data_IF_903386037733
#
_entry.id   IF_903386037733
#
_cell.length_a   1.000
_cell.length_b   1.000
_cell.length_c   1.000
_cell.angle_alpha   90.00
_cell.angle_beta   90.00
_cell.angle_gamma   90.00
#
_symmetry.space_group_name_H-M   'P 1'
#
loop_
_entity.id
_entity.type
_entity.pdbx_description
1 polymer ?
#
# COMPACT_ATOMS: atom_id res chain seq x y z
N UNK A 1 4.27 -14.62 4.21
CA UNK A 1 3.05 -13.75 4.25
C UNK A 1 3.35 -13.42 2.49
N UNK A 2 1.99 -13.04 2.02
CA UNK A 2 1.98 -12.82 0.81
C UNK A 2 1.77 -11.38 1.00
N UNK A 3 2.18 -10.09 0.73
CA UNK A 3 2.00 -8.62 0.13
C UNK A 3 1.39 -8.01 -1.10
N UNK A 4 -0.13 -7.81 -0.73
CA UNK A 4 -0.65 -7.29 -2.58
C UNK A 4 0.02 -5.55 -1.69
N UNK A 5 0.92 -5.07 -3.14
CA UNK A 5 1.05 -3.93 -3.15
C UNK A 5 -0.05 -2.94 -4.20
N UNK A 6 -0.99 -4.13 -5.30
CA UNK A 6 -1.12 -3.51 -6.23
C UNK A 6 -2.80 -2.70 -5.97
N UNK A 7 -3.77 -2.42 -6.48
CA UNK A 7 -4.98 -1.99 -5.93
C UNK A 7 -5.56 -2.88 -5.27
N UNK A 8 -6.40 -2.62 -3.70
CA UNK A 8 -7.10 -3.11 -3.23
C UNK A 8 -8.64 -3.24 -3.42
N UNK A 9 -9.40 -1.76 -3.87
CA UNK A 9 -10.36 -0.94 -4.12
C UNK A 9 -11.29 -2.23 -4.66
N UNK A 10 -10.38 -2.98 -5.59
CA UNK A 10 -11.77 -3.87 -6.27
C UNK A 10 -11.46 -5.10 -6.25
N UNK A 11 -12.57 -6.29 -6.56
CA UNK A 11 -12.39 -7.81 -6.63
C UNK A 11 -11.45 -8.18 -7.98
N UNK A 12 -11.33 -7.47 -8.91
CA UNK A 12 -10.53 -8.44 -9.74
C UNK A 12 -9.49 -8.98 -9.36
N UNK A 13 -8.50 -8.85 -8.71
CA UNK A 13 -7.44 -9.72 -7.93
C UNK A 13 -7.33 -9.72 -6.75
N UNK A 14 -8.51 -9.14 -5.99
CA UNK A 14 -8.28 -9.30 -4.70
C UNK A 14 -8.82 -10.97 -4.54
N UNK A 15 -10.30 -11.13 -5.10
CA UNK A 15 -10.92 -12.07 -4.60
C UNK A 15 -9.79 -13.43 -5.11
N UNK A 16 -9.15 -13.33 -5.79
CA UNK A 16 -8.71 -14.90 -6.88
C UNK A 16 -7.93 -14.74 -5.66
N UNK A 17 -6.87 -14.05 -5.33
CA UNK A 17 -5.80 -13.70 -4.32
C UNK A 17 -6.57 -14.35 -3.05
N UNK A 18 -7.35 -13.73 -2.59
CA UNK A 18 -7.66 -14.21 -1.24
C UNK A 18 -8.38 -15.68 -1.25
N UNK A 19 -8.68 -16.31 -2.28
CA UNK A 19 -9.05 -17.23 -2.16
C UNK A 19 -8.20 -18.54 -2.28
N UNK A 20 -7.07 -17.72 -3.00
CA UNK A 20 -5.45 -18.91 -2.39
C UNK A 20 -4.95 -18.83 -1.32
N UNK A 21 -5.06 -17.47 -0.52
CA UNK A 21 -4.11 -17.07 -0.27
C UNK A 21 -4.22 -16.81 1.67
N UNK A 22 -5.68 -16.67 1.24
CA UNK A 22 -6.35 -16.23 2.78
C UNK A 22 -5.96 -15.58 3.76
N UNK A 23 -5.63 -16.18 4.73
CA UNK A 23 -4.81 -14.98 6.19
C UNK A 23 -3.94 -14.65 5.69
N UNK A 24 -3.44 -15.28 4.96
CA UNK A 24 -1.48 -14.98 4.44
C UNK A 24 -1.61 -13.72 3.52
N UNK A 25 -2.70 -13.64 3.15
CA UNK A 25 -2.71 -12.47 2.33
C UNK A 25 -3.04 -11.07 2.97
N UNK A 26 -2.02 -10.17 2.96
CA UNK A 26 -1.61 -8.95 3.88
C UNK A 26 -1.48 -7.70 2.91
N UNK A 27 -2.42 -6.52 3.33
CA UNK A 27 -1.71 -5.15 2.36
C UNK A 27 -1.39 -4.09 3.71
N UNK A 28 -0.64 -3.21 3.00
CA UNK A 28 -0.57 -2.15 3.95
C UNK A 28 -1.73 -1.13 4.21
N UNK A 29 -2.44 -1.25 5.61
CA UNK A 29 -3.23 -0.52 5.94
C UNK A 29 -3.64 1.39 4.99
N UNK A 30 -2.58 1.59 5.06
CA UNK A 30 -2.29 3.12 4.77
C UNK A 30 -2.86 2.66 3.30
N UNK A 31 -3.27 1.96 1.98
CA UNK A 31 -3.51 1.63 1.23
C UNK A 31 -4.96 2.49 0.97
N UNK A 32 -5.59 1.80 1.66
CA UNK A 32 -7.42 2.45 1.50
C UNK A 32 -7.14 4.01 0.91
N UNK A 33 -8.52 4.43 0.41
CA UNK A 33 -8.49 4.69 -0.43
C UNK A 33 -7.58 5.56 -1.06
N UNK A 34 -6.29 5.04 -1.47
CA UNK A 34 -5.30 5.31 -2.24
C UNK A 34 -5.39 5.33 -3.82
N UNK A 35 -5.16 6.16 -4.61
CA UNK A 35 -5.07 5.63 -5.82
C UNK A 35 -3.71 5.43 -6.27
N UNK A 36 -2.89 4.66 -7.43
CA UNK A 36 -1.90 3.94 -7.85
C UNK A 36 -0.66 5.20 -7.45
N UNK A 37 -1.24 6.24 -7.75
CA UNK A 37 0.58 7.50 -7.56
C UNK A 37 0.47 7.76 -6.24
N UNK A 38 -0.89 7.58 -5.48
CA UNK A 38 -0.72 8.22 -4.00
C UNK A 38 0.00 6.66 -3.32
N UNK A 39 -0.05 5.47 -3.89
CA UNK A 39 0.33 4.43 -3.28
C UNK A 39 2.25 4.32 -3.42
N UNK A 40 2.15 4.69 -4.94
CA UNK A 40 3.46 4.84 -5.20
C UNK A 40 4.40 5.74 -4.50
N UNK A 41 3.92 6.73 -4.43
CA UNK A 41 4.36 8.02 -3.24
C UNK A 41 4.94 7.97 -2.05
N UNK A 42 3.56 7.23 -1.25
CA UNK A 42 4.10 6.86 -0.20
C UNK A 42 4.78 5.49 -0.14
N UNK A 43 4.93 5.05 -0.63
CA UNK A 43 6.26 3.28 -0.82
C UNK A 43 7.55 4.57 -0.90
N UNK A 44 7.93 5.27 -1.57
CA UNK A 44 9.34 5.62 -1.74
C UNK A 44 9.37 6.31 -1.20
N UNK A 45 8.32 7.56 0.22
CA UNK A 45 8.64 7.89 1.25
C UNK A 45 9.23 6.79 2.33
N UNK A 46 8.59 6.20 2.40
CA UNK A 46 8.87 4.70 3.35
C UNK A 46 10.10 4.42 3.56
N UNK A 47 10.63 3.75 1.92
CA UNK A 47 11.67 3.53 1.63
C UNK A 47 12.93 4.38 1.84
N UNK A 48 12.56 5.53 1.66
CA UNK A 48 13.31 6.70 1.94
C UNK A 48 13.78 7.13 3.87
N UNK A 49 12.73 6.50 4.00
CA UNK A 49 12.97 6.77 5.82
C UNK A 49 13.26 5.91 6.19
N UNK A 50 13.26 4.73 5.82
CA UNK A 50 13.74 3.54 6.52
C UNK A 50 12.44 3.01 7.38
N UNK A 51 11.27 3.31 7.08
CA UNK A 51 9.95 3.20 8.10
C UNK A 51 8.89 1.96 7.25
N UNK A 52 8.66 0.95 7.99
CA UNK A 52 7.61 0.13 7.54
C UNK A 52 6.62 0.40 8.20
N UNK A 53 5.42 -0.02 6.68
CA UNK A 53 4.54 -0.03 6.92
C UNK A 53 3.39 -1.04 7.85
N UNK A 54 2.24 -0.27 8.61
CA UNK A 54 1.51 -1.64 8.82
C UNK A 54 0.63 -2.53 7.78
N UNK A 55 0.75 -3.46 8.03
CA UNK A 55 0.01 -4.80 7.54
C UNK A 55 -1.08 -5.14 7.84
N UNK A 56 -2.20 -5.48 7.28
CA UNK A 56 -3.41 -6.02 8.06
C UNK A 56 -4.04 -6.79 6.76
N UNK A 57 -4.30 -8.05 7.10
CA UNK A 57 -5.08 -9.21 6.40
C UNK A 57 -5.92 -8.10 5.45
N UNK A 58 -6.00 -9.07 4.37
CA UNK A 58 -7.45 -8.57 3.30
C UNK A 58 -8.87 -9.22 3.87
N UNK A 59 -8.25 -10.08 4.16
CA UNK A 59 -9.52 -11.16 4.93
C UNK A 59 -10.42 -10.15 5.52
N UNK A 60 -11.70 -9.61 5.71
CA UNK A 60 -12.56 -8.48 6.70
C UNK A 60 -12.37 -7.14 6.82
N UNK A 61 -11.13 -7.20 5.88
CA UNK A 61 -10.88 -5.24 6.01
C UNK A 61 -11.54 -4.38 5.17
N UNK A 62 -11.47 -3.47 5.62
CA UNK A 62 -12.31 -2.11 4.78
C UNK A 62 -11.24 -2.17 3.79
N UNK A 63 -11.68 -2.06 2.27
CA UNK A 63 -10.62 -2.29 1.11
C UNK A 63 -10.63 -0.68 0.35
N UNK A 64 -11.97 0.14 0.78
CA UNK A 64 -12.37 1.48 0.33
C UNK A 64 -12.66 2.06 1.27
N UNK A 65 -12.63 3.56 0.85
CA UNK A 65 -12.36 4.35 1.99
C UNK A 65 -12.55 5.98 1.38
N UNK A 66 -12.31 7.07 2.04
CA UNK A 66 -12.23 8.41 1.75
C UNK A 66 -11.08 8.43 1.20
N UNK A 67 -10.84 9.03 0.56
CA UNK A 67 -9.76 9.60 -0.40
C UNK A 67 -8.11 9.96 0.82
N UNK A 68 -6.98 9.77 1.21
CA UNK A 68 -6.37 10.28 2.49
C UNK A 68 -5.99 11.78 1.41
N UNK A 69 -5.98 12.80 2.29
CA UNK A 69 -4.90 14.04 1.73
C UNK A 69 -3.59 13.54 1.09
N UNK A 70 -3.40 14.78 -0.31
CA UNK A 70 -1.97 14.40 -0.49
C UNK A 70 -0.90 14.45 -0.33
N UNK A 71 -0.07 13.84 -0.57
CA UNK A 71 1.15 13.61 0.34
C UNK A 71 2.08 15.26 -0.38
N UNK A 72 2.45 15.70 0.72
CA UNK A 72 3.11 17.06 0.90
C UNK A 72 4.08 17.33 0.08
N UNK A 73 4.24 18.00 -0.71
CA UNK A 73 5.67 17.99 -1.86
C UNK A 73 6.77 17.89 -0.68
N UNK A 74 7.55 16.97 -0.76
CA UNK A 74 9.03 17.08 -0.54
C UNK A 74 9.99 16.69 -1.43
N UNK A 75 11.35 17.72 -1.29
CA UNK A 75 12.60 17.69 -1.70
C UNK A 75 13.26 16.68 -1.28
N UNK A 76 13.98 15.84 -2.09
CA UNK A 76 15.14 15.03 -2.00
C UNK A 76 16.28 15.69 -2.22
N UNK A 77 17.42 15.50 -1.57
CA UNK A 77 18.93 16.19 -1.52
C UNK A 77 19.39 14.80 -2.50
N UNK A 78 19.68 15.24 -3.70
CA UNK A 78 20.86 14.50 -4.30
C UNK A 78 21.63 13.78 -3.60
N UNK A 79 21.13 12.35 -3.61
CA UNK A 79 22.16 11.55 -2.71
C UNK A 79 24.09 11.38 -3.22
N UNK A 80 24.88 10.92 -2.93
CA UNK A 80 25.78 11.37 -3.72
C UNK A 80 26.13 9.65 -4.37
N UNK A 81 26.61 9.72 -5.64
CA UNK A 81 26.63 8.12 -6.30
C UNK A 81 26.63 7.07 -4.94
N UNK A 82 26.46 6.24 -4.80
CA UNK A 82 27.27 4.96 -4.25
C UNK A 82 28.13 4.13 -5.21
#
# INVERSE_FOLDING_TARGET
EVILLGSIATGKYVDVLLENFQHRLRFPADFVGRGDMSRGGLLLRCAMDKTELPYISVMGAVRSGKRPPKLTPRRYSRASPI
#
